data_IF_191664123292
#
_entry.id   IF_191664123292
#
_cell.length_a   1.000
_cell.length_b   1.000
_cell.length_c   1.000
_cell.angle_alpha   90.00
_cell.angle_beta   90.00
_cell.angle_gamma   90.00
#
_symmetry.space_group_name_H-M   'P 1'
#
loop_
_entity.id
_entity.type
_entity.pdbx_description
1 polymer ?
#
# COMPACT_ATOMS: atom_id res chain seq x y z
N UNK A 1 0.71 16.05 0.98
CA UNK A 1 0.29 14.91 1.50
C UNK A 1 0.18 14.58 -0.18
N UNK A 2 1.28 13.05 -0.26
CA UNK A 2 1.04 13.11 -1.88
C UNK A 2 0.10 11.89 -2.10
N UNK A 3 -1.02 11.46 -3.17
CA UNK A 3 -1.82 10.74 -3.41
C UNK A 3 -1.17 9.09 -3.70
N UNK A 4 -0.06 9.20 -3.62
CA UNK A 4 0.86 7.79 -3.38
C UNK A 4 1.09 7.47 -1.73
N UNK A 5 0.71 8.26 -1.30
CA UNK A 5 0.91 8.05 0.53
C UNK A 5 -0.15 7.33 1.23
N UNK A 6 -0.28 6.50 1.72
CA UNK A 6 -1.23 6.03 2.85
C UNK A 6 -0.75 5.86 3.88
N UNK A 7 -2.14 6.02 5.00
CA UNK A 7 -1.62 6.24 6.20
C UNK A 7 -1.98 4.89 6.94
N UNK A 8 -1.12 4.46 7.73
CA UNK A 8 -1.94 2.90 8.32
C UNK A 8 -1.62 2.83 10.12
N UNK A 9 -2.80 2.83 10.54
CA UNK A 9 -2.47 3.00 12.11
C UNK A 9 -1.89 1.44 12.35
N UNK A 10 -1.53 1.67 13.33
CA UNK A 10 -0.08 0.27 14.01
C UNK A 10 -1.78 -0.77 14.97
N UNK A 11 -3.24 -0.27 15.37
CA UNK A 11 -3.74 -0.98 15.70
C UNK A 11 -4.59 -1.58 14.80
N UNK A 12 -4.58 -2.67 15.03
CA UNK A 12 -5.61 -3.61 13.70
C UNK A 12 -4.79 -4.01 12.77
N UNK A 13 -3.84 -3.93 12.58
CA UNK A 13 -2.97 -4.28 11.11
C UNK A 13 -1.53 -4.79 11.49
N UNK A 14 -1.03 -5.30 13.24
CA UNK A 14 -0.11 -6.02 12.95
C UNK A 14 1.54 -5.23 13.15
N UNK A 15 1.40 -3.76 13.20
CA UNK A 15 2.65 -3.44 12.96
C UNK A 15 2.83 -2.61 14.49
N UNK A 16 4.28 -2.25 14.78
CA UNK A 16 4.41 -1.94 15.86
C UNK A 16 3.98 -0.40 16.09
N UNK A 17 4.23 0.35 14.96
CA UNK A 17 3.80 1.74 14.80
C UNK A 17 3.21 2.13 13.69
N UNK A 18 2.94 3.29 14.04
CA UNK A 18 1.80 4.09 12.83
C UNK A 18 3.34 4.16 11.46
N UNK A 19 2.32 3.82 10.61
CA UNK A 19 3.55 3.81 9.32
C UNK A 19 2.49 4.60 8.16
N UNK A 20 3.40 4.43 7.06
CA UNK A 20 2.98 5.22 5.58
C UNK A 20 3.47 4.05 4.54
N UNK A 21 2.69 3.54 3.78
CA UNK A 21 2.52 2.70 2.68
C UNK A 21 3.04 3.81 1.32
N UNK A 22 4.58 4.01 0.87
CA UNK A 22 4.92 4.58 -0.64
C UNK A 22 4.93 3.94 -1.93
N UNK A 23 3.75 4.18 -2.55
CA UNK A 23 3.56 3.42 -3.76
C UNK A 23 4.20 3.67 -5.02
N UNK A 24 5.24 5.22 -4.71
CA UNK A 24 6.33 5.07 -5.75
C UNK A 24 7.64 4.36 -5.24
N UNK A 25 7.58 3.62 -4.39
CA UNK A 25 8.84 2.64 -3.96
C UNK A 25 8.44 1.36 -4.27
N UNK A 26 7.43 0.75 -5.13
CA UNK A 26 7.14 -0.48 -5.49
C UNK A 26 8.12 -1.55 -6.20
N UNK A 27 8.65 -2.10 -5.52
CA UNK A 27 9.25 -3.07 -6.39
C UNK A 27 8.80 -5.11 -6.24
N UNK A 28 9.65 -5.16 -7.37
CA UNK A 28 9.17 -6.64 -7.87
C UNK A 28 10.34 -7.34 -6.88
N UNK A 29 10.04 -8.32 -6.14
CA UNK A 29 10.77 -9.61 -4.98
C UNK A 29 10.70 -10.75 -5.65
N UNK A 30 11.53 -11.24 -5.34
CA UNK A 30 11.31 -13.34 -5.13
C UNK A 30 10.83 -13.61 -4.00
N UNK A 31 10.45 -14.61 -3.12
CA UNK A 31 9.83 -15.11 -2.62
C UNK A 31 11.23 -15.50 -1.66
N UNK A 32 11.80 -15.48 -1.99
CA UNK A 32 12.92 -16.05 -1.12
C UNK A 32 12.95 -14.95 0.23
N UNK A 33 13.14 -13.34 -0.32
CA UNK A 33 13.34 -12.33 0.17
C UNK A 33 12.18 -11.93 1.04
N UNK A 34 11.12 -12.63 1.16
CA UNK A 34 9.87 -12.57 2.43
C UNK A 34 10.59 -13.40 3.70
N UNK A 35 10.25 -13.21 4.59
CA UNK A 35 10.60 -12.92 6.43
C UNK A 35 8.93 -13.73 6.83
N UNK A 36 9.16 -13.57 8.18
CA UNK A 36 7.85 -13.42 8.76
C UNK A 36 6.86 -12.61 8.36
N UNK A 37 5.81 -13.01 8.48
CA UNK A 37 4.54 -12.25 8.30
C UNK A 37 4.12 -11.23 9.52
N UNK A 38 3.98 -10.01 9.31
CA UNK A 38 4.28 -9.01 10.26
C UNK A 38 2.73 -8.77 10.19
N UNK A 39 1.88 -9.53 9.27
CA UNK A 39 0.36 -8.34 9.72
C UNK A 39 -0.77 -8.81 8.33
N UNK A 40 -1.85 -7.60 8.39
CA UNK A 40 -2.35 -7.84 7.37
C UNK A 40 -2.93 -6.47 7.61
N UNK A 41 -3.56 -5.89 6.27
CA UNK A 41 -4.48 -4.44 5.78
C UNK A 41 -5.83 -5.23 5.72
N UNK A 42 -6.99 -4.38 6.00
CA UNK A 42 -8.20 -4.12 6.18
C UNK A 42 -8.24 -4.07 4.99
N UNK A 43 -9.43 -4.68 4.30
CA UNK A 43 -10.37 -4.95 2.79
C UNK A 43 -10.46 -2.79 2.67
N UNK A 44 -11.21 -2.12 3.47
CA UNK A 44 -11.19 -0.76 2.93
C UNK A 44 -9.63 -0.29 2.98
N UNK A 45 -8.59 -0.58 3.56
CA UNK A 45 -7.76 -0.09 3.48
C UNK A 45 -6.82 -0.33 2.16
N UNK A 46 -7.07 -1.48 2.10
CA UNK A 46 -6.16 -2.38 0.31
C UNK A 46 -7.11 -1.45 -0.88
N UNK A 47 -8.03 -1.28 -0.34
CA UNK A 47 -9.17 -0.23 -1.57
C UNK A 47 -8.78 0.77 -1.79
N UNK A 48 -8.05 1.70 -0.97
CA UNK A 48 -7.23 2.78 -0.73
C UNK A 48 -5.99 2.67 -1.66
N UNK A 49 -5.28 1.57 -1.32
CA UNK A 49 -3.99 0.93 -1.86
C UNK A 49 -4.62 0.40 -3.43
N UNK A 50 -5.30 0.23 -3.84
CA UNK A 50 -5.68 0.13 -5.62
C UNK A 50 -5.91 1.59 -6.14
N UNK A 51 -6.26 2.44 -5.17
CA UNK A 51 -7.12 3.76 -5.94
C UNK A 51 -5.51 4.84 -6.10
N UNK A 52 -4.72 4.49 -4.55
CA UNK A 52 -3.26 5.22 -5.40
C UNK A 52 -2.41 4.40 -5.88
N UNK A 53 -2.48 3.08 -6.05
CA UNK A 53 -1.52 2.37 -6.71
C UNK A 53 -1.96 2.69 -8.62
N UNK A 54 -3.21 2.87 -9.15
CA UNK A 54 -4.19 3.51 -10.05
C UNK A 54 -3.78 5.13 -10.37
N UNK A 55 -3.52 5.79 -9.48
CA UNK A 55 -2.38 6.61 -10.10
C UNK A 55 -1.18 6.58 -9.87
N UNK A 56 -0.37 6.12 -8.96
CA UNK A 56 0.85 5.98 -8.97
C UNK A 56 1.56 5.31 -10.56
N UNK A 57 0.88 4.25 -11.25
CA UNK A 57 1.01 3.42 -12.56
C UNK A 57 0.67 4.45 -13.41
N UNK A 58 -0.54 5.51 -13.61
CA UNK A 58 -1.16 6.44 -14.61
C UNK A 58 -2.35 5.43 -14.60
N UNK A 59 -3.10 4.25 -14.57
CA UNK A 59 -4.22 3.55 -14.90
C UNK A 59 -5.34 3.98 -14.59
N UNK A 60 -5.32 5.48 -14.26
CA UNK A 60 -7.62 5.95 -14.33
C UNK A 60 -7.00 6.52 -15.32
N UNK A 61 -7.84 6.09 -16.35
CA UNK A 61 -7.65 6.48 -18.22
C UNK A 61 -9.29 7.08 -17.57
N UNK A 62 -8.83 8.14 -17.44
CA UNK A 62 -10.26 9.04 -18.08
C UNK A 62 -10.57 8.86 -19.80
N UNK A 63 -11.40 7.86 -20.14
CA UNK A 63 -12.39 7.90 -21.60
C UNK A 63 -12.17 9.12 -21.65
N UNK A 64 -12.16 9.82 -22.95
CA UNK A 64 -12.01 10.24 -23.53
C UNK A 64 -13.54 10.51 -24.08
#
# INVERSE_FOLDING_TARGET
KLPTHIEVTASGNGLLKNSVILLEQIRTIDKQRLKEKMGHLEDDLMEQVNQAMAISFGLNTTAG
#
